data_IF_954600271089
#
_entry.id   IF_954600271089
#
_cell.length_a   1.000
_cell.length_b   1.000
_cell.length_c   1.000
_cell.angle_alpha   90.00
_cell.angle_beta   90.00
_cell.angle_gamma   90.00
#
_symmetry.space_group_name_H-M   'P 1'
#
loop_
_entity.id
_entity.type
_entity.pdbx_description
1 polymer ?
#
# COMPACT_ATOMS: atom_id res chain seq x y z
N UNK A 1 -18.52 -15.66 -4.11
CA UNK A 1 -19.18 -17.06 -3.60
C UNK A 1 -19.14 -16.56 -1.99
N UNK A 2 -20.27 -16.89 -1.17
CA UNK A 2 -20.36 -16.25 0.03
C UNK A 2 -20.28 -17.92 0.89
N UNK A 3 -19.72 -17.73 2.13
CA UNK A 3 -19.32 -19.14 2.99
C UNK A 3 -20.31 -19.61 3.43
N UNK A 4 -21.08 -20.80 3.07
CA UNK A 4 -22.53 -20.90 3.97
C UNK A 4 -22.59 -21.57 5.21
N UNK A 5 -23.45 -20.16 5.85
CA UNK A 5 -23.60 -19.79 7.35
C UNK A 5 -22.80 -18.74 7.96
N UNK A 6 -21.77 -18.06 6.87
CA UNK A 6 -21.30 -16.72 7.07
C UNK A 6 -21.75 -15.81 6.25
N UNK A 7 -22.56 -14.76 6.25
CA UNK A 7 -22.78 -13.63 5.39
C UNK A 7 -22.15 -12.79 4.54
N UNK A 8 -20.57 -13.01 4.58
CA UNK A 8 -19.61 -12.51 4.05
C UNK A 8 -19.30 -12.45 2.57
N UNK A 9 -18.89 -11.60 1.84
CA UNK A 9 -18.35 -12.13 0.44
C UNK A 9 -16.86 -12.22 0.62
N UNK A 10 -16.56 -13.32 -0.09
CA UNK A 10 -14.90 -13.78 -0.22
C UNK A 10 -14.46 -12.19 -0.65
N UNK A 11 -13.17 -12.37 0.01
CA UNK A 11 -11.85 -11.16 -0.67
C UNK A 11 -11.39 -11.09 -2.02
N UNK A 12 -11.34 -10.43 -2.37
CA UNK A 12 -11.15 -10.42 -4.26
C UNK A 12 -10.22 -9.65 -4.10
N UNK A 13 -8.88 -9.37 -5.41
CA UNK A 13 -8.19 -8.51 -5.69
C UNK A 13 -8.90 -7.09 -6.08
N UNK A 14 -10.20 -6.99 -6.87
CA UNK A 14 -11.25 -6.01 -6.85
C UNK A 14 -11.04 -5.26 -5.52
N UNK A 15 -11.95 -5.98 -4.70
CA UNK A 15 -12.33 -5.33 -3.21
C UNK A 15 -10.77 -4.81 -2.53
N UNK A 16 -9.84 -5.80 -3.08
CA UNK A 16 -8.53 -4.59 -2.29
C UNK A 16 -9.11 -3.14 -3.12
N UNK A 17 -8.72 -3.54 -4.47
CA UNK A 17 -8.29 -2.35 -5.10
C UNK A 17 -9.33 -1.15 -4.64
N UNK A 18 -10.46 -1.23 -4.73
CA UNK A 18 -11.29 -0.65 -4.25
C UNK A 18 -11.36 0.15 -2.90
N UNK A 19 -10.97 -0.82 -1.94
CA UNK A 19 -10.46 0.05 -0.80
C UNK A 19 -8.98 0.58 -0.73
N UNK A 20 -8.13 0.18 -1.34
CA UNK A 20 -6.89 0.95 -1.93
C UNK A 20 -7.66 2.52 -2.39
N UNK A 21 -8.47 2.56 -3.84
CA UNK A 21 -8.56 3.66 -4.46
C UNK A 21 -9.48 4.62 -3.63
N UNK A 22 -9.92 4.06 -2.64
CA UNK A 22 -10.63 5.17 -1.58
C UNK A 22 -9.71 5.84 -0.54
N UNK A 23 -8.52 5.34 -0.67
CA UNK A 23 -7.34 5.56 0.55
C UNK A 23 -6.57 6.51 -0.09
N UNK A 24 -6.28 6.53 -1.67
CA UNK A 24 -5.01 7.18 -1.57
C UNK A 24 -4.82 7.58 -3.61
N UNK A 25 -6.37 7.04 -3.84
CA UNK A 25 -6.52 7.87 -5.29
C UNK A 25 -6.13 6.30 -6.26
N UNK A 26 -7.15 6.40 -7.25
CA UNK A 26 -7.07 5.39 -8.38
C UNK A 26 -5.62 4.71 -8.72
N UNK A 27 -4.39 6.09 -9.41
CA UNK A 27 -3.73 5.53 -10.06
C UNK A 27 -2.89 4.78 -8.84
N UNK A 28 -2.19 5.89 -7.90
CA UNK A 28 -2.04 5.29 -6.21
C UNK A 28 -2.06 3.33 -6.21
N UNK A 29 -3.33 3.51 -6.00
CA UNK A 29 -4.06 2.06 -5.78
C UNK A 29 -3.34 1.05 -6.74
N UNK A 30 -3.75 1.07 -8.22
CA UNK A 30 -3.33 0.53 -8.99
C UNK A 30 -1.77 0.29 -9.27
N UNK A 31 -0.99 1.06 -8.74
CA UNK A 31 0.56 0.98 -8.76
C UNK A 31 0.57 -0.05 -7.65
N UNK A 32 0.32 0.08 -6.22
CA UNK A 32 0.30 -0.63 -5.03
C UNK A 32 0.06 -2.25 -5.25
N UNK A 33 -0.99 -2.55 -5.60
CA UNK A 33 -1.81 -3.25 -6.60
C UNK A 33 -0.33 -4.59 -7.43
N UNK A 34 -0.48 -3.73 -8.25
CA UNK A 34 0.61 -4.12 -9.47
C UNK A 34 2.20 -4.91 -8.45
N UNK A 35 2.13 -3.66 -7.49
CA UNK A 35 3.51 -4.17 -7.18
C UNK A 35 3.35 -5.56 -5.80
N UNK A 36 2.28 -5.53 -5.00
CA UNK A 36 1.84 -6.30 -4.44
C UNK A 36 2.17 -7.62 -5.09
N UNK A 37 1.26 -7.93 -6.01
CA UNK A 37 1.16 -9.17 -7.21
C UNK A 37 2.41 -9.65 -7.53
N UNK A 38 3.10 -8.50 -8.15
CA UNK A 38 4.72 -8.76 -8.56
C UNK A 38 6.07 -9.27 -7.62
N UNK A 39 5.60 -8.71 -6.57
CA UNK A 39 6.26 -9.48 -5.22
C UNK A 39 5.52 -10.79 -4.75
N UNK A 40 4.33 -10.93 -4.74
CA UNK A 40 3.74 -12.50 -4.50
C UNK A 40 4.12 -13.56 -5.54
N UNK A 41 5.26 -12.84 -6.66
CA UNK A 41 5.62 -13.85 -7.66
C UNK A 41 4.18 -14.34 -8.84
N UNK A 42 3.45 -13.93 -8.70
CA UNK A 42 2.45 -14.03 -9.73
C UNK A 42 1.88 -12.82 -10.90
N UNK A 43 1.05 -13.27 -11.51
CA UNK A 43 0.63 -12.36 -12.87
C UNK A 43 -0.69 -11.29 -12.30
N UNK A 44 -1.87 -12.41 -11.26
CA UNK A 44 -2.95 -11.64 -10.74
C UNK A 44 -2.61 -12.41 -9.34
N UNK A 45 -3.64 -11.96 -8.54
CA UNK A 45 -3.95 -12.73 -7.29
C UNK A 45 -5.00 -13.57 -7.67
N UNK A 46 -4.78 -15.58 -7.15
CA UNK A 46 -5.81 -16.39 -8.02
C UNK A 46 -6.46 -17.11 -6.38
N UNK A 47 -5.99 -16.62 -5.42
CA UNK A 47 -6.30 -17.22 -4.18
C UNK A 47 -6.42 -16.31 -2.67
N UNK A 48 -7.09 -16.66 -1.86
CA UNK A 48 -6.99 -16.13 -0.51
C UNK A 48 -5.69 -15.70 0.24
N UNK A 49 -5.12 -16.69 -0.01
CA UNK A 49 -3.29 -16.65 0.38
C UNK A 49 -2.76 -15.60 -0.24
N UNK A 50 -3.45 -15.69 -2.00
CA UNK A 50 -2.45 -14.83 -2.18
C UNK A 50 -2.89 -13.17 -2.01
N UNK A 51 -4.20 -12.73 -1.53
CA UNK A 51 -4.33 -12.00 -1.19
C UNK A 51 -3.89 -11.34 0.41
N UNK A 52 -3.55 -12.37 1.04
CA UNK A 52 -2.73 -12.05 2.85
C UNK A 52 -1.57 -11.63 2.18
N UNK A 53 -1.30 -12.00 1.64
CA UNK A 53 0.68 -12.16 1.25
C UNK A 53 0.69 -10.53 0.35
N UNK A 54 -0.12 -10.39 -0.25
CA UNK A 54 -0.20 -9.18 -0.65
C UNK A 54 -0.49 -7.97 0.23
N UNK A 55 -1.60 -8.11 0.94
CA UNK A 55 -1.79 -6.84 1.81
C UNK A 55 -0.72 -7.08 2.85
N UNK A 56 -0.37 -8.24 3.40
CA UNK A 56 1.41 -8.09 4.47
C UNK A 56 2.29 -7.30 3.75
N UNK A 57 2.42 -7.48 2.68
CA UNK A 57 3.59 -6.60 1.94
C UNK A 57 3.29 -5.68 1.95
N UNK A 58 1.76 -5.30 1.60
CA UNK A 58 1.33 -3.35 1.90
C UNK A 58 1.61 -2.81 3.09
N UNK A 59 1.19 -3.93 3.91
CA UNK A 59 1.67 -3.06 5.14
C UNK A 59 2.95 -2.76 5.56
N UNK A 60 3.90 -3.52 5.16
CA UNK A 60 5.44 -3.64 5.29
C UNK A 60 5.94 -2.17 4.71
N UNK A 61 5.56 -2.15 3.32
CA UNK A 61 5.71 -1.41 2.09
C UNK A 61 5.45 0.25 3.14
N UNK A 62 4.27 0.06 3.59
CA UNK A 62 3.83 1.35 4.34
C UNK A 62 4.47 2.36 5.52
N UNK A 63 5.26 1.22 6.02
CA UNK A 63 5.49 1.34 7.39
C UNK A 63 7.40 1.90 6.96
N UNK A 64 7.80 0.98 5.84
CA UNK A 64 9.21 1.60 5.45
C UNK A 64 8.96 2.60 4.88
N UNK A 65 7.80 3.36 3.85
CA UNK A 65 7.94 4.73 3.65
C UNK A 65 7.49 5.20 4.30
N UNK A 66 6.98 5.35 5.21
CA UNK A 66 6.96 6.05 6.36
C UNK A 66 7.77 6.63 7.41
N UNK A 67 8.80 5.58 7.58
CA UNK A 67 9.93 6.14 8.38
C UNK A 67 10.84 6.46 7.23
N UNK A 68 10.94 6.15 5.92
CA UNK A 68 11.97 7.31 4.99
C UNK A 68 11.45 8.49 4.90
N UNK A 69 10.19 9.02 4.51
CA UNK A 69 9.52 9.96 4.08
C UNK A 69 10.00 10.85 5.31
N UNK A 70 10.00 10.13 6.62
CA UNK A 70 9.83 10.56 7.74
C UNK A 70 11.49 11.55 7.66
N UNK A 71 12.43 11.04 7.48
CA UNK A 71 14.06 10.88 7.38
C UNK A 71 13.91 12.21 6.69
N UNK A 72 13.45 12.00 5.50
CA UNK A 72 13.56 12.72 4.39
C UNK A 72 13.26 14.51 4.63
N UNK A 73 11.79 14.51 5.38
CA UNK A 73 11.29 15.42 5.83
C UNK A 73 12.32 16.28 6.71
N UNK A 74 13.12 15.22 7.87
CA UNK A 74 13.75 16.06 9.02
C UNK A 74 14.82 16.94 7.97
N UNK A 75 15.51 16.11 6.86
CA UNK A 75 16.20 16.61 6.19
C UNK A 75 15.90 18.03 5.33
N UNK A 76 15.15 17.92 4.82
CA UNK A 76 14.02 19.19 3.98
C UNK A 76 14.21 20.38 5.07
N UNK A 77 13.50 20.19 6.42
CA UNK A 77 13.14 21.39 7.44
C UNK A 77 14.39 21.77 7.94
N UNK A 78 15.87 21.10 7.78
CA UNK A 78 16.41 21.34 8.80
C UNK A 78 17.55 22.11 7.55
N UNK A 79 17.37 21.93 6.30
CA UNK A 79 17.97 22.30 5.52
C UNK A 79 17.16 24.00 5.31
N UNK A 80 16.29 23.67 4.82
CA UNK A 80 15.31 24.98 4.95
C UNK A 80 15.58 26.07 5.81
N UNK A 81 15.57 25.35 7.34
CA UNK A 81 15.84 26.69 8.47
C UNK A 81 17.42 26.75 8.54
N UNK A 82 18.43 26.18 8.01
CA UNK A 82 19.70 26.75 7.73
C UNK A 82 20.12 27.80 6.93
N UNK A 83 19.40 27.64 5.74
CA UNK A 83 19.00 28.63 4.89
C UNK A 83 18.72 29.83 4.99
N UNK A 84 17.39 29.28 5.87
CA UNK A 84 16.55 30.86 6.42
C UNK A 84 17.46 31.47 7.08
N UNK A 85 18.01 31.06 7.60
CA UNK A 85 19.20 32.00 8.47
C UNK A 85 20.35 32.38 8.65
N UNK A 86 20.87 32.08 6.84
CA UNK A 86 21.83 33.27 6.21
C UNK A 86 21.30 33.85 5.48
N UNK A 87 20.19 34.28 5.14
CA UNK A 87 19.31 35.55 4.73
C UNK A 87 19.21 36.90 5.62
#
# INVERSE_FOLDING_TARGET
MTIPGYDYAQPTEKSLLTALTASVGADAARALTDLAVKKAGRRTSASTDDLVKMTEYLMELGDLVRVTARSEKIRAVTYRALHDTVK
#
